data_IF_322892992341
#
_entry.id   IF_322892992341
#
_cell.length_a   1.000
_cell.length_b   1.000
_cell.length_c   1.000
_cell.angle_alpha   90.00
_cell.angle_beta   90.00
_cell.angle_gamma   90.00
#
_symmetry.space_group_name_H-M   'P 1'
#
loop_
_entity.id
_entity.type
_entity.pdbx_description
1 polymer ?
#
# COMPACT_ATOMS: atom_id res chain seq x y z
N UNK A 1 -30.86 12.35 66.08
CA UNK A 1 -29.57 12.02 65.58
C UNK A 1 -29.13 11.03 64.58
N UNK A 2 -29.81 9.89 65.02
CA UNK A 2 -29.37 8.94 64.32
C UNK A 2 -30.22 8.53 62.79
N UNK A 3 -31.24 8.86 62.59
CA UNK A 3 -32.01 8.81 61.16
C UNK A 3 -31.42 9.97 60.14
N UNK A 4 -30.91 11.48 60.71
CA UNK A 4 -29.76 11.88 60.27
C UNK A 4 -28.35 11.56 59.68
N UNK A 5 -27.53 10.77 60.69
CA UNK A 5 -26.45 10.12 60.26
C UNK A 5 -26.63 8.79 59.53
N UNK A 6 -27.79 8.19 59.43
CA UNK A 6 -27.93 7.21 58.12
C UNK A 6 -28.85 7.90 56.88
N UNK A 7 -29.00 9.19 56.75
CA UNK A 7 -29.96 9.53 55.62
C UNK A 7 -28.32 10.04 55.40
N UNK A 8 -27.45 11.09 55.87
CA UNK A 8 -26.03 11.44 55.19
C UNK A 8 -25.12 10.35 54.87
N UNK A 9 -25.04 8.79 55.40
CA UNK A 9 -23.89 8.13 55.10
C UNK A 9 -25.06 7.43 53.48
N UNK A 10 -26.21 7.25 53.56
CA UNK A 10 -26.83 7.08 52.33
C UNK A 10 -26.65 8.15 51.04
N UNK A 11 -26.43 9.48 51.20
CA UNK A 11 -26.34 10.28 50.46
C UNK A 11 -24.64 10.76 49.77
N UNK A 12 -23.86 9.86 50.92
CA UNK A 12 -22.18 9.76 50.23
C UNK A 12 -22.44 8.50 49.37
N UNK A 13 -22.95 7.19 50.30
CA UNK A 13 -22.82 6.26 48.91
C UNK A 13 -23.40 6.10 47.60
N UNK A 14 -23.90 7.39 46.96
CA UNK A 14 -24.56 8.01 45.41
C UNK A 14 -23.30 8.52 45.20
N UNK A 15 -22.75 9.55 45.72
CA UNK A 15 -21.54 10.33 45.14
C UNK A 15 -20.68 8.86 44.83
N UNK A 16 -21.08 8.35 43.85
CA UNK A 16 -19.95 7.39 42.77
C UNK A 16 -19.18 8.22 42.11
N UNK A 17 -17.73 8.61 42.15
CA UNK A 17 -17.48 9.00 41.13
C UNK A 17 -17.12 8.34 39.91
N UNK A 18 -17.45 8.97 39.11
CA UNK A 18 -17.29 8.47 37.62
C UNK A 18 -15.43 7.90 37.59
N UNK A 19 -15.10 6.81 37.81
CA UNK A 19 -13.93 6.00 38.15
C UNK A 19 -13.50 5.21 36.74
N UNK A 20 -14.31 6.28 35.33
CA UNK A 20 -13.19 5.83 34.30
C UNK A 20 -11.97 6.08 34.60
N UNK A 21 -11.13 5.97 34.70
CA UNK A 21 -9.53 5.61 34.87
C UNK A 21 -8.92 5.57 33.85
N UNK A 22 -8.77 6.17 32.54
CA UNK A 22 -8.24 5.47 31.34
C UNK A 22 -6.89 5.18 32.05
N UNK A 23 -6.45 3.77 31.43
CA UNK A 23 -4.90 3.39 31.35
C UNK A 23 -3.57 4.39 31.75
N UNK A 24 -2.97 4.30 32.51
CA UNK A 24 -1.81 6.07 32.52
C UNK A 24 -1.27 5.73 31.39
N UNK A 25 -1.61 5.05 30.22
CA UNK A 25 -0.64 5.36 28.64
C UNK A 25 -2.02 5.25 27.50
N UNK A 26 -2.52 5.34 28.03
CA UNK A 26 -4.15 5.85 27.81
C UNK A 26 -4.67 6.97 27.38
N UNK A 27 -4.66 7.86 25.75
CA UNK A 27 -5.06 8.80 25.93
C UNK A 27 -6.78 8.73 24.91
N UNK A 28 -7.85 9.20 25.60
CA UNK A 28 -9.35 9.32 25.36
C UNK A 28 -9.16 9.80 23.77
N UNK A 29 -9.78 9.02 23.23
CA UNK A 29 -10.02 9.55 21.39
C UNK A 29 -10.24 10.91 21.21
N UNK A 30 -11.57 11.20 22.03
CA UNK A 30 -11.75 12.45 21.74
C UNK A 30 -11.01 13.31 21.87
N UNK A 31 -10.25 13.54 23.45
CA UNK A 31 -8.77 14.51 23.75
C UNK A 31 -7.70 14.43 22.33
N UNK A 32 -7.13 13.29 21.94
CA UNK A 32 -5.93 12.51 21.11
C UNK A 32 -6.32 13.29 19.58
N UNK A 33 -7.44 13.04 19.30
CA UNK A 33 -8.01 13.88 18.02
C UNK A 33 -8.90 14.93 17.54
N UNK A 34 -8.11 16.04 18.71
CA UNK A 34 -8.34 16.92 19.19
C UNK A 34 -6.87 18.08 18.84
N UNK A 35 -6.15 17.37 18.94
CA UNK A 35 -4.66 17.79 19.30
C UNK A 35 -3.69 17.76 17.54
N UNK A 36 -3.22 18.57 17.16
CA UNK A 36 -2.89 18.05 15.92
C UNK A 36 -1.66 16.70 16.33
N UNK A 37 -0.72 17.26 17.30
CA UNK A 37 0.16 15.94 17.19
C UNK A 37 -0.29 14.74 17.40
N UNK A 38 -1.27 14.56 18.60
CA UNK A 38 -2.23 13.07 18.86
C UNK A 38 -2.90 12.88 16.94
N UNK A 39 -3.59 13.64 16.06
CA UNK A 39 -4.33 13.46 15.47
C UNK A 39 -3.14 12.90 14.52
N UNK A 40 -1.71 13.25 13.95
CA UNK A 40 -0.71 12.82 13.26
C UNK A 40 -0.46 11.60 13.86
N UNK A 41 0.10 11.70 15.00
CA UNK A 41 0.26 10.38 15.43
C UNK A 41 -0.97 8.94 15.16
N UNK A 42 -1.94 9.06 15.50
CA UNK A 42 -2.97 8.22 15.30
C UNK A 42 -3.03 7.89 13.66
N UNK A 43 -2.68 8.82 13.04
CA UNK A 43 -2.65 8.62 11.25
C UNK A 43 -1.55 8.02 10.67
N UNK A 44 -0.14 8.29 11.57
CA UNK A 44 0.94 7.09 11.45
C UNK A 44 1.00 6.16 11.84
N UNK A 45 0.03 5.77 12.74
CA UNK A 45 -0.40 4.65 13.18
C UNK A 45 -1.45 3.70 11.83
N UNK A 46 -2.05 4.42 10.97
CA UNK A 46 -3.01 3.99 10.30
C UNK A 46 -1.91 3.72 9.20
N UNK A 47 -1.46 4.18 8.68
CA UNK A 47 -0.13 4.10 7.89
C UNK A 47 0.50 3.14 7.95
N UNK A 48 0.64 3.08 9.62
CA UNK A 48 1.39 1.58 9.61
C UNK A 48 0.74 0.10 10.20
N UNK A 49 -0.39 0.04 9.82
CA UNK A 49 -1.21 -0.78 9.47
C UNK A 49 -0.94 -1.68 7.67
N UNK A 50 -0.74 -0.53 6.65
CA UNK A 50 -0.30 -0.99 5.91
C UNK A 50 0.52 -2.33 5.47
N UNK A 51 1.94 -1.85 6.48
CA UNK A 51 3.20 -2.42 6.58
C UNK A 51 3.32 -3.00 8.05
N UNK A 52 3.72 -4.01 8.29
CA UNK A 52 4.28 -5.03 8.76
C UNK A 52 6.27 -5.15 8.75
N UNK A 53 6.38 -6.14 10.18
CA UNK A 53 7.69 -6.71 9.93
C UNK A 53 7.35 -8.33 9.59
N UNK A 54 6.67 -8.60 8.98
CA UNK A 54 6.19 -9.96 8.79
C UNK A 54 6.03 -9.54 7.48
N UNK A 55 5.87 -11.02 7.18
CA UNK A 55 5.47 -11.43 5.47
C UNK A 55 4.00 -11.23 5.31
N UNK A 56 3.34 -11.30 6.30
CA UNK A 56 1.64 -11.05 6.42
C UNK A 56 1.10 -9.74 6.11
N UNK A 57 1.99 -8.58 6.03
CA UNK A 57 1.64 -7.05 5.64
C UNK A 57 0.39 -7.27 4.40
N UNK A 58 -0.39 -6.28 4.95
CA UNK A 58 -1.55 -5.50 3.83
C UNK A 58 -0.41 -5.92 2.62
N UNK A 59 0.57 -5.17 2.39
CA UNK A 59 0.46 -4.22 1.02
C UNK A 59 1.37 -5.86 0.59
N UNK A 60 1.88 -6.75 0.91
CA UNK A 60 2.51 -7.94 0.56
C UNK A 60 1.26 -8.75 0.01
N UNK A 61 0.23 -8.69 1.08
CA UNK A 61 -0.49 -10.06 0.18
C UNK A 61 -1.46 -9.00 -0.45
N UNK A 62 -1.43 -7.33 -0.73
CA UNK A 62 -2.47 -6.81 -1.61
C UNK A 62 -1.77 -7.21 -3.29
N UNK A 63 -0.39 -6.63 -3.11
CA UNK A 63 0.39 -7.31 -4.49
C UNK A 63 0.40 -8.94 -4.49
N UNK A 64 0.21 -9.98 -3.91
CA UNK A 64 0.10 -11.17 -4.38
C UNK A 64 -1.03 -11.61 -5.48
N UNK A 65 -2.10 -10.88 -4.24
CA UNK A 65 -3.47 -11.10 -4.75
C UNK A 65 -3.68 -10.19 -6.03
N UNK A 66 -2.78 -9.15 -6.80
CA UNK A 66 -2.83 -8.29 -7.81
C UNK A 66 -2.33 -9.12 -9.08
N UNK A 67 -1.05 -9.21 -8.37
CA UNK A 67 0.10 -9.58 -9.93
C UNK A 67 -0.30 -11.09 -10.29
N UNK A 68 -0.40 -12.17 -8.93
CA UNK A 68 -0.69 -13.56 -9.68
C UNK A 68 -2.36 -13.98 -10.16
N UNK A 69 -3.00 -13.05 -10.00
CA UNK A 69 -4.00 -13.03 -10.84
C UNK A 69 -4.04 -12.45 -12.31
N UNK A 70 -2.90 -12.07 -12.66
CA UNK A 70 -2.44 -11.90 -13.82
C UNK A 70 -1.80 -12.02 -14.30
N UNK A 71 -1.27 -11.72 -16.02
CA UNK A 71 -0.53 -12.41 -17.08
C UNK A 71 1.29 -12.39 -17.05
N UNK A 72 1.34 -11.44 -16.13
CA UNK A 72 2.96 -11.04 -15.82
C UNK A 72 3.55 -11.52 -14.95
N UNK A 73 3.72 -12.42 -13.96
CA UNK A 73 4.09 -13.20 -13.31
C UNK A 73 3.73 -14.74 -13.26
N UNK A 74 4.27 -15.61 -13.23
CA UNK A 74 4.87 -17.04 -12.65
C UNK A 74 4.83 -17.22 -11.31
N UNK A 75 4.58 -18.14 -10.71
CA UNK A 75 4.60 -18.94 -9.19
C UNK A 75 5.99 -19.47 -9.68
N UNK A 76 6.68 -19.51 -8.53
CA UNK A 76 8.12 -20.27 -8.56
C UNK A 76 7.88 -21.68 -8.45
N UNK A 77 7.62 -22.88 -9.13
CA UNK A 77 7.42 -24.59 -8.42
C UNK A 77 5.92 -24.52 -8.04
N UNK A 78 6.39 -26.06 -7.42
CA UNK A 78 5.05 -26.17 -6.05
C UNK A 78 4.90 -25.70 -5.21
N UNK A 79 3.96 -25.13 -4.71
CA UNK A 79 3.93 -25.14 -2.96
C UNK A 79 2.74 -25.74 -2.43
N UNK A 80 2.79 -25.74 -1.52
CA UNK A 80 1.68 -26.17 -0.28
C UNK A 80 1.07 -24.35 -0.11
N UNK A 81 1.25 -23.96 -0.20
CA UNK A 81 0.99 -22.27 0.34
C UNK A 81 -0.26 -22.07 -0.88
N UNK A 82 -0.85 -21.24 0.01
CA UNK A 82 -2.32 -20.70 -0.99
C UNK A 82 -1.83 -19.65 -1.97
N UNK A 83 -0.95 -19.29 -2.17
CA UNK A 83 -0.60 -19.07 -3.46
C UNK A 83 -0.60 -19.59 -5.16
N UNK A 84 -0.58 -21.24 -4.63
CA UNK A 84 -1.13 -22.10 -5.86
C UNK A 84 -2.08 -21.78 -6.27
N UNK A 85 -3.44 -21.93 -5.20
CA UNK A 85 -4.44 -21.69 -5.14
C UNK A 85 -5.05 -20.26 -5.90
N UNK A 86 -4.16 -19.26 -5.57
CA UNK A 86 -4.22 -17.78 -5.75
C UNK A 86 -3.97 -17.61 -7.25
N UNK A 87 -2.75 -18.06 -7.87
CA UNK A 87 -1.93 -18.78 -9.42
C UNK A 87 -2.66 -18.89 -10.32
N UNK A 88 -3.69 -20.38 -9.81
CA UNK A 88 -4.76 -20.72 -10.51
C UNK A 88 -5.83 -21.00 -10.61
N UNK A 89 -6.54 -19.41 -9.88
CA UNK A 89 -7.62 -19.02 -9.50
C UNK A 89 -8.89 -20.12 -9.25
N UNK A 90 -8.04 -20.85 -8.17
CA UNK A 90 -8.62 -22.02 -7.05
C UNK A 90 -8.95 -21.44 -5.76
N UNK A 91 -9.48 -20.36 -5.56
CA UNK A 91 -9.45 -19.74 -4.19
C UNK A 91 -10.12 -20.80 -3.00
N UNK A 92 -9.82 -21.30 -1.76
CA UNK A 92 -10.38 -21.30 -0.91
C UNK A 92 -10.51 -21.01 0.19
N UNK A 93 -11.73 -21.23 0.62
CA UNK A 93 -12.95 -20.26 1.64
C UNK A 93 -11.73 -19.69 2.92
N UNK A 94 -10.37 -20.68 3.31
CA UNK A 94 -10.05 -20.49 4.26
C UNK A 94 -8.60 -19.86 4.15
N UNK A 95 -8.49 -19.67 3.07
CA UNK A 95 -6.88 -19.59 2.70
C UNK A 95 -6.27 -18.37 3.50
N UNK A 96 -5.03 -18.75 4.04
CA UNK A 96 -4.59 -17.71 5.46
C UNK A 96 -4.75 -15.93 4.37
N UNK A 97 -3.98 -16.15 3.21
CA UNK A 97 -3.47 -14.80 2.74
C UNK A 97 -4.70 -14.08 2.16
N UNK A 98 -5.53 -14.29 1.97
CA UNK A 98 -7.03 -13.98 1.23
C UNK A 98 -7.56 -13.18 2.69
N UNK A 99 -7.61 -14.57 3.64
CA UNK A 99 -8.24 -13.90 4.82
C UNK A 99 -6.93 -12.56 5.85
N UNK A 100 -5.79 -12.68 5.69
CA UNK A 100 -4.88 -11.56 6.35
C UNK A 100 -5.43 -10.32 5.43
N UNK A 101 -5.75 -10.25 4.17
CA UNK A 101 -5.90 -9.06 3.37
C UNK A 101 -7.00 -8.49 4.15
N UNK A 102 -8.08 -9.53 3.67
CA UNK A 102 -9.57 -8.68 4.31
C UNK A 102 -9.21 -8.15 5.78
N UNK A 103 -8.70 -9.00 6.36
CA UNK A 103 -8.71 -8.47 7.81
C UNK A 103 -7.84 -7.50 8.26
N UNK A 104 -6.44 -7.08 8.02
CA UNK A 104 -5.34 -5.75 7.65
C UNK A 104 -6.16 -4.60 6.59
N UNK A 105 -6.86 -4.74 5.61
CA UNK A 105 -8.14 -4.13 5.03
C UNK A 105 -9.25 -3.11 5.61
N UNK A 106 -9.69 -3.98 6.73
CA UNK A 106 -10.63 -3.59 7.87
C UNK A 106 -9.99 -2.72 8.94
N UNK A 107 -9.22 -3.37 9.16
CA UNK A 107 -8.25 -2.82 10.42
C UNK A 107 -7.68 -1.18 10.51
N UNK A 108 -7.35 -0.72 8.49
CA UNK A 108 -7.23 -0.09 8.19
C UNK A 108 -8.36 1.03 8.28
N UNK A 109 -9.43 0.58 7.17
CA UNK A 109 -10.98 1.20 7.45
C UNK A 109 -11.46 1.49 8.70
N UNK A 110 -11.40 0.69 9.82
CA UNK A 110 -11.47 0.95 11.45
C UNK A 110 -10.81 2.51 11.49
N UNK A 111 -9.51 1.99 11.49
CA UNK A 111 -8.65 3.46 11.95
C UNK A 111 -9.26 4.86 11.31
N UNK A 112 -9.15 4.89 10.08
CA UNK A 112 -9.81 5.80 8.76
C UNK A 112 -11.24 6.13 9.64
N UNK A 113 -12.17 5.32 9.93
CA UNK A 113 -13.47 5.82 10.31
C UNK A 113 -13.35 6.72 11.60
N UNK A 114 -12.68 5.67 12.62
CA UNK A 114 -12.45 6.66 13.66
C UNK A 114 -11.55 8.27 13.71
N UNK A 115 -10.44 8.28 12.59
CA UNK A 115 -10.03 9.67 12.11
C UNK A 115 -11.16 10.55 11.45
N UNK A 116 -12.10 9.93 10.83
CA UNK A 116 -13.29 10.85 10.18
C UNK A 116 -14.72 10.95 11.27
N UNK A 117 -14.99 10.38 11.95
CA UNK A 117 -15.60 10.61 13.24
C UNK A 117 -14.99 11.65 14.33
N UNK A 118 -13.88 11.57 14.66
CA UNK A 118 -13.81 12.69 15.43
C UNK A 118 -13.15 13.76 15.12
N UNK A 119 -11.96 13.75 13.71
CA UNK A 119 -11.49 15.02 13.63
C UNK A 119 -12.56 15.73 13.05
N UNK A 120 -12.79 16.91 13.19
CA UNK A 120 -13.99 17.92 12.87
C UNK A 120 -13.46 19.24 11.63
N UNK A 121 -14.05 19.10 10.71
CA UNK A 121 -13.40 19.33 9.05
C UNK A 121 -13.60 20.86 10.09
N UNK A 122 -12.47 22.37 9.00
CA UNK A 122 -12.69 23.19 9.41
C UNK A 122 -11.99 23.54 10.36
N UNK A 123 -11.41 22.98 11.42
CA UNK A 123 -10.69 23.18 12.62
C UNK A 123 -9.26 24.27 12.13
N UNK A 124 -8.55 23.41 11.37
CA UNK A 124 -6.90 23.82 10.80
C UNK A 124 -7.02 23.08 9.43
N UNK A 125 -5.81 23.57 9.04
CA UNK A 125 -5.23 23.24 7.30
C UNK A 125 -4.59 21.65 7.60
N UNK A 126 -3.83 21.58 8.87
CA UNK A 126 -3.15 20.58 9.49
C UNK A 126 -4.16 19.37 9.40
N UNK A 127 -5.25 19.46 10.64
CA UNK A 127 -6.39 18.30 10.81
C UNK A 127 -7.49 18.34 9.57
N UNK A 128 -7.57 19.25 8.26
CA UNK A 128 -8.24 18.74 7.25
C UNK A 128 -7.34 18.02 6.64
N UNK A 129 -5.88 17.76 6.55
CA UNK A 129 -4.88 17.55 5.79
C UNK A 129 -5.35 16.01 6.25
N UNK A 130 -4.91 16.24 7.68
CA UNK A 130 -5.15 14.74 8.39
C UNK A 130 -6.34 13.65 7.95
N UNK A 131 -7.61 14.59 7.48
CA UNK A 131 -8.73 14.09 7.60
C UNK A 131 -8.92 14.09 5.97
N UNK A 132 -8.09 14.33 5.00
CA UNK A 132 -8.06 13.92 3.91
C UNK A 132 -7.33 13.10 3.67
N UNK A 133 -5.96 12.34 4.35
CA UNK A 133 -5.11 11.36 3.95
C UNK A 133 -6.34 10.09 4.85
N UNK A 134 -7.45 10.20 5.60
CA UNK A 134 -7.52 9.18 6.09
C UNK A 134 -9.04 8.92 5.23
N UNK A 135 -9.72 9.28 4.20
CA UNK A 135 -10.88 9.57 3.41
C UNK A 135 -9.50 8.81 2.26
N UNK A 136 -8.75 9.24 1.79
CA UNK A 136 -7.28 8.49 0.88
C UNK A 136 -7.54 7.34 1.51
N UNK A 137 -7.16 6.89 2.11
CA UNK A 137 -6.72 5.73 2.92
C UNK A 137 -7.94 4.55 2.61
N UNK A 138 -9.50 4.83 3.36
CA UNK A 138 -10.27 4.21 3.31
C UNK A 138 -10.76 4.10 1.76
N UNK A 139 -10.36 5.13 0.65
CA UNK A 139 -10.71 4.70 -0.60
C UNK A 139 -10.01 4.07 -1.30
N UNK A 140 -9.00 3.99 -0.60
CA UNK A 140 -7.17 2.81 -1.35
C UNK A 140 -7.96 1.50 -0.90
N UNK A 141 -8.28 0.72 0.44
CA UNK A 141 -8.79 0.09 1.07
C UNK A 141 -10.21 -1.17 0.28
N UNK A 142 -11.28 0.36 -0.23
CA UNK A 142 -12.18 -0.09 -0.78
C UNK A 142 -12.22 -0.63 -1.80
N UNK A 143 -11.02 0.12 -2.85
CA UNK A 143 -10.86 -0.37 -4.27
C UNK A 143 -10.45 -1.66 -4.21
N UNK A 144 -9.28 -1.99 -3.42
CA UNK A 144 -8.49 -3.19 -3.49
C UNK A 144 -9.33 -4.09 -2.78
N UNK A 145 -10.38 -3.85 -1.81
CA UNK A 145 -10.93 -5.20 -1.39
C UNK A 145 -12.19 -5.70 -3.00
N UNK A 146 -12.69 -4.63 -3.40
CA UNK A 146 -13.73 -4.54 -4.60
C UNK A 146 -13.12 -5.14 -5.43
N UNK A 147 -11.37 -4.68 -5.88
CA UNK A 147 -11.15 -5.45 -7.01
C UNK A 147 -10.52 -7.24 -6.54
N UNK A 148 -10.95 -7.70 -5.57
CA UNK A 148 -10.61 -9.19 -5.30
C UNK A 148 -11.90 -9.83 -4.75
N UNK A 149 -12.62 -9.16 -4.34
CA UNK A 149 -13.95 -9.89 -3.53
C UNK A 149 -15.22 -9.59 -4.58
N UNK A 150 -15.51 -8.11 -5.40
CA UNK A 150 -16.24 -7.96 -6.42
C UNK A 150 -15.88 -8.51 -7.69
N UNK A 151 -17.22 -8.56 -8.73
CA UNK A 151 -16.78 -8.37 -10.14
C UNK A 151 -16.45 -7.33 -10.95
N UNK A 152 -15.64 -7.26 -12.12
CA UNK A 152 -15.43 -5.82 -12.68
C UNK A 152 -16.42 -5.04 -12.47
N UNK A 153 -16.56 -3.70 -12.95
CA UNK A 153 -17.43 -2.22 -12.59
C UNK A 153 -18.05 -2.53 -13.42
N UNK A 154 -17.65 -3.49 -14.71
CA UNK A 154 -19.05 -2.64 -16.12
C UNK A 154 -20.00 -4.31 -16.30
N UNK A 155 -19.70 -5.01 -15.33
CA UNK A 155 -20.57 -6.34 -14.97
C UNK A 155 -21.63 -6.23 -14.21
N UNK A 156 -22.90 -6.08 -14.75
CA UNK A 156 -23.83 -6.35 -13.88
C UNK A 156 -24.28 -5.42 -12.59
N UNK A 157 -23.44 -4.29 -12.50
CA UNK A 157 -22.51 -3.57 -11.56
C UNK A 157 -23.74 -3.19 -10.49
N UNK A 158 -25.25 -3.10 -10.95
CA UNK A 158 -26.19 -2.81 -9.69
C UNK A 158 -26.75 -4.37 -8.88
N UNK A 159 -26.46 -5.28 -9.19
CA UNK A 159 -26.56 -6.21 -8.74
C UNK A 159 -25.39 -7.29 -8.33
N UNK A 160 -23.97 -7.24 -8.83
CA UNK A 160 -22.56 -7.82 -8.43
C UNK A 160 -22.54 -7.45 -6.78
N UNK A 161 -22.33 -8.10 -5.83
CA UNK A 161 -21.87 -7.43 -4.69
C UNK A 161 -20.57 -7.91 -4.41
N UNK A 162 -20.25 -6.89 -3.99
CA UNK A 162 -18.47 -6.17 -3.60
C UNK A 162 -18.31 -7.04 -2.17
N UNK A 163 -17.78 -5.54 -1.34
CA UNK A 163 -18.22 -5.74 0.02
C UNK A 163 -18.75 -5.21 1.22
N UNK A 164 -18.57 -5.27 2.64
CA UNK A 164 -19.88 -4.29 2.97
C UNK A 164 -18.85 -3.32 3.36
N UNK A 165 -19.85 -2.37 3.49
CA UNK A 165 -19.60 -0.70 3.02
C UNK A 165 -19.80 -0.14 5.07
N UNK A 166 -18.30 -0.41 5.62
CA UNK A 166 -18.55 0.00 7.05
C UNK A 166 -18.20 1.42 6.89
N UNK A 167 -18.91 1.92 7.21
CA UNK A 167 -18.46 3.78 7.19
C UNK A 167 -18.28 4.05 8.76
N UNK A 168 -18.42 3.50 9.84
CA UNK A 168 -18.22 3.66 11.38
C UNK A 168 -17.71 3.22 12.12
N UNK A 169 -17.16 3.04 13.23
CA UNK A 169 -16.76 2.58 14.20
C UNK A 169 -17.82 1.76 15.17
N UNK A 170 -19.02 1.57 14.82
CA UNK A 170 -19.42 0.86 16.13
C UNK A 170 -19.73 -0.45 15.35
N UNK A 171 -19.16 -1.12 16.55
CA UNK A 171 -19.29 -2.88 16.34
C UNK A 171 -20.09 -3.95 15.97
N UNK A 172 -21.52 -2.77 16.65
CA UNK A 172 -22.50 -3.41 16.39
C UNK A 172 -23.14 -3.42 14.81
N UNK A 173 -22.91 -2.52 14.42
CA UNK A 173 -23.34 -2.39 13.00
C UNK A 173 -22.68 -3.19 11.64
N UNK A 174 -23.00 -4.20 11.52
CA UNK A 174 -22.66 -5.27 10.77
C UNK A 174 -23.49 -4.94 9.18
N UNK A 175 -23.26 -3.94 8.44
CA UNK A 175 -23.77 -4.16 7.02
C UNK A 175 -23.34 -5.45 6.57
N UNK A 176 -24.39 -5.77 5.64
CA UNK A 176 -24.36 -6.66 4.59
C UNK A 176 -23.56 -6.26 3.49
N UNK A 177 -23.17 -7.08 2.59
CA UNK A 177 -22.34 -6.85 1.29
C UNK A 177 -22.89 -5.60 0.25
N UNK A 178 -22.04 -4.91 0.02
CA UNK A 178 -22.61 -3.93 -0.82
C UNK A 178 -22.70 -4.52 -2.28
N UNK A 179 -23.61 -3.44 -3.47
CA UNK A 179 -22.85 -3.77 -4.35
C UNK A 179 -21.94 -3.11 -5.34
N UNK A 180 -21.05 -3.98 -6.29
CA UNK A 180 -20.13 -3.17 -6.89
C UNK A 180 -20.14 -1.53 -7.23
N UNK A 181 -21.42 -1.00 -7.46
CA UNK A 181 -21.67 0.44 -8.08
C UNK A 181 -21.79 1.12 -6.26
N UNK A 182 -22.61 0.33 -5.27
CA UNK A 182 -22.11 1.49 -4.09
C UNK A 182 -21.12 1.43 -3.41
N UNK A 183 -19.89 0.53 -3.80
CA UNK A 183 -18.71 0.81 -3.68
C UNK A 183 -18.15 1.84 -4.28
N UNK A 184 -17.88 1.90 -5.29
CA UNK A 184 -17.49 2.80 -6.06
C UNK A 184 -17.85 3.94 -6.11
N UNK A 185 -19.02 4.48 -6.03
CA UNK A 185 -20.32 5.65 -5.08
C UNK A 185 -19.19 6.45 -4.04
N UNK A 186 -18.81 5.49 -2.80
CA UNK A 186 -18.46 5.49 -1.75
C UNK A 186 -17.00 5.99 -2.12
N UNK A 187 -16.20 5.09 -2.96
CA UNK A 187 -14.28 5.37 -3.34
C UNK A 187 -14.75 6.75 -4.02
N UNK A 188 -15.55 7.03 -4.85
CA UNK A 188 -15.33 8.51 -5.33
C UNK A 188 -15.62 9.60 -4.46
N UNK A 189 -16.33 9.42 -3.66
CA UNK A 189 -16.85 10.47 -2.73
C UNK A 189 -15.83 10.92 -1.81
N UNK A 190 -15.13 9.54 -1.16
CA UNK A 190 -14.08 9.64 -0.38
C UNK A 190 -13.17 10.36 -0.82
N UNK A 191 -12.66 9.91 -2.50
CA UNK A 191 -11.23 10.51 -3.17
C UNK A 191 -11.55 12.07 -3.23
N UNK A 192 -13.09 12.38 -3.77
CA UNK A 192 -13.39 14.00 -4.05
C UNK A 192 -12.63 14.75 -2.41
N UNK A 193 -13.67 14.39 -1.58
CA UNK A 193 -13.36 14.78 -0.47
C UNK A 193 -11.47 14.71 0.19
N UNK A 194 -11.15 13.65 0.06
CA UNK A 194 -9.55 13.65 0.25
C UNK A 194 -8.91 14.57 -0.36
N UNK A 195 -9.24 14.97 -2.09
CA UNK A 195 -8.33 15.95 -2.72
C UNK A 195 -8.81 17.15 -2.70
N UNK A 196 -9.99 17.80 -1.99
CA UNK A 196 -10.49 18.74 -1.26
C UNK A 196 -9.36 19.23 0.17
N UNK A 197 -9.32 18.20 0.78
CA UNK A 197 -8.93 18.46 2.01
C UNK A 197 -7.54 18.70 1.90
N UNK A 198 -6.71 17.50 1.46
CA UNK A 198 -5.35 17.82 1.16
C UNK A 198 -4.87 18.55 0.70
N UNK A 199 -4.31 20.17 1.20
CA UNK A 199 -4.02 21.23 0.68
C UNK A 199 -2.38 21.39 1.19
N UNK A 200 -1.97 20.45 2.04
CA UNK A 200 -0.56 20.66 2.47
C UNK A 200 0.35 19.62 1.75
N UNK A 201 1.47 20.07 1.20
CA UNK A 201 2.17 19.19 0.69
C UNK A 201 3.38 18.49 1.69
N UNK A 202 2.85 17.54 1.42
CA UNK A 202 3.75 15.91 2.21
C UNK A 202 4.61 15.33 1.50
N UNK A 203 5.66 15.01 1.81
CA UNK A 203 6.64 13.85 1.33
C UNK A 203 5.82 12.62 0.62
N UNK A 204 6.14 12.02 -0.51
CA UNK A 204 5.34 11.15 -1.52
C UNK A 204 4.63 9.99 -0.55
N UNK A 205 5.29 9.45 0.76
CA UNK A 205 5.32 8.40 1.38
C UNK A 205 3.76 8.77 2.24
N UNK A 206 3.07 10.11 2.18
CA UNK A 206 1.90 10.10 2.68
C UNK A 206 0.91 10.66 1.47
N UNK A 207 -0.30 10.11 1.83
CA UNK A 207 -1.22 10.43 0.55
C UNK A 207 -1.32 12.11 0.59
N UNK A 208 -1.45 12.55 -0.42
CA UNK A 208 -1.07 13.68 -0.99
C UNK A 208 -2.58 13.82 -2.13
N UNK A 209 -3.33 15.66 -2.76
CA UNK A 209 -4.06 15.55 -3.42
C UNK A 209 -3.98 15.17 -4.93
N UNK A 210 -2.73 15.18 -5.27
CA UNK A 210 -2.76 14.63 -6.70
C UNK A 210 -2.72 13.02 -6.58
N UNK A 211 -2.23 12.11 -5.44
CA UNK A 211 -2.65 10.71 -5.21
C UNK A 211 -4.11 10.39 -5.30
N UNK A 212 -4.86 11.38 -4.60
CA UNK A 212 -6.33 11.62 -4.86
C UNK A 212 -6.60 11.40 -6.21
N UNK A 213 -6.16 12.61 -7.02
CA UNK A 213 -6.60 12.80 -8.42
C UNK A 213 -5.90 11.40 -9.11
N UNK A 214 -5.10 10.92 -9.00
CA UNK A 214 -4.37 9.69 -10.14
C UNK A 214 -5.40 8.65 -9.30
N UNK A 215 -6.06 8.07 -8.16
CA UNK A 215 -7.10 6.99 -7.97
C UNK A 215 -8.06 7.78 -8.88
N UNK A 216 -8.83 8.55 -8.63
CA UNK A 216 -9.75 9.29 -9.01
C UNK A 216 -10.02 8.89 -10.88
N UNK A 217 -8.55 9.15 -11.89
CA UNK A 217 -8.66 8.99 -13.03
C UNK A 217 -8.59 7.50 -13.18
N UNK A 218 -7.89 6.74 -12.08
CA UNK A 218 -7.77 5.03 -12.31
C UNK A 218 -9.10 4.77 -11.94
N UNK A 219 -10.02 5.13 -10.79
CA UNK A 219 -11.28 4.66 -10.96
C UNK A 219 -12.44 5.00 -11.89
N UNK A 220 -12.28 6.07 -12.73
CA UNK A 220 -13.24 6.73 -13.43
C UNK A 220 -12.58 5.50 -15.03
N UNK A 221 -11.48 5.09 -15.40
CA UNK A 221 -11.34 4.17 -16.37
C UNK A 221 -12.23 2.93 -16.15
N UNK A 222 -11.93 2.30 -14.80
CA UNK A 222 -12.97 1.01 -14.44
C UNK A 222 -14.22 1.23 -14.88
N UNK A 223 -14.60 2.92 -14.72
CA UNK A 223 -15.89 3.04 -14.75
C UNK A 223 -16.41 3.43 -16.14
N UNK A 224 -15.47 3.44 -16.95
CA UNK A 224 -15.48 3.86 -18.40
C UNK A 224 -16.10 5.05 -18.96
N UNK A 225 -15.46 5.91 -17.93
CA UNK A 225 -15.98 7.62 -17.97
C UNK A 225 -14.18 8.11 -18.06
N UNK A 226 -14.15 7.62 -19.58
CA UNK A 226 -13.03 8.57 -20.28
C UNK A 226 -12.81 9.95 -20.27
N UNK A 227 -13.33 11.01 -19.88
CA UNK A 227 -13.86 12.22 -20.23
C UNK A 227 -13.29 12.48 -19.00
N UNK A 228 -13.82 12.11 -17.60
CA UNK A 228 -13.53 12.19 -16.00
C UNK A 228 -11.84 11.54 -16.08
N UNK A 229 -11.81 10.59 -16.27
CA UNK A 229 -10.41 10.07 -16.30
C UNK A 229 -9.55 10.90 -16.53
N UNK A 230 -9.47 11.55 -17.97
CA UNK A 230 -8.77 12.23 -18.76
C UNK A 230 -9.00 13.56 -17.58
N UNK A 231 -9.58 14.46 -17.41
CA UNK A 231 -9.64 15.67 -16.72
C UNK A 231 -8.76 14.99 -14.85
N UNK A 232 -9.01 13.95 -14.63
CA UNK A 232 -7.89 14.09 -13.07
C UNK A 232 -6.78 13.10 -13.35
N UNK A 233 -6.63 12.90 -14.71
CA UNK A 233 -4.90 12.51 -15.29
C UNK A 233 -4.18 13.76 -15.60
N UNK A 234 -5.44 15.05 -15.81
CA UNK A 234 -4.71 15.87 -16.67
C UNK A 234 -4.66 16.68 -15.09
N UNK A 235 -5.36 16.79 -13.91
CA UNK A 235 -5.04 17.68 -12.71
C UNK A 235 -3.71 17.40 -12.21
N UNK A 236 -2.96 15.97 -12.21
CA UNK A 236 -1.88 15.36 -12.09
C UNK A 236 -0.68 16.14 -12.56
N UNK A 237 -1.30 15.68 -14.40
CA UNK A 237 0.42 16.23 -14.72
C UNK A 237 0.46 18.20 -15.03
N UNK A 238 -0.70 18.95 -14.48
CA UNK A 238 -0.89 19.98 -14.57
C UNK A 238 0.17 20.51 -13.67
N UNK A 239 -0.10 20.24 -12.04
CA UNK A 239 0.55 20.11 -10.96
C UNK A 239 2.34 20.54 -11.19
N UNK A 240 2.35 19.87 -12.61
CA UNK A 240 4.37 19.96 -12.51
C UNK A 240 4.82 19.15 -11.42
N UNK A 241 4.26 18.57 -10.45
CA UNK A 241 4.87 17.86 -9.28
C UNK A 241 5.71 16.66 -9.82
N UNK A 242 5.37 15.71 -10.89
CA UNK A 242 5.92 14.58 -10.85
C UNK A 242 5.96 14.78 -12.59
N UNK A 243 6.99 13.89 -13.29
CA UNK A 243 7.58 13.86 -14.34
C UNK A 243 8.07 12.42 -14.54
N UNK A 244 8.32 11.88 -16.14
CA UNK A 244 8.46 10.42 -16.37
C UNK A 244 10.00 10.72 -16.42
N UNK A 245 10.30 9.58 -15.88
CA UNK A 245 11.77 9.34 -16.08
C UNK A 245 12.49 8.95 -17.55
N UNK A 246 13.80 9.31 -18.14
CA UNK A 246 13.95 8.99 -19.11
C UNK A 246 14.50 7.22 -19.01
N UNK A 247 14.70 7.13 -19.97
CA UNK A 247 14.69 5.72 -20.35
C UNK A 247 15.65 4.60 -19.59
N UNK A 248 16.93 5.53 -19.48
CA UNK A 248 18.19 5.13 -18.83
C UNK A 248 18.14 5.65 -17.36
N UNK A 249 17.04 6.40 -16.74
CA UNK A 249 16.53 6.22 -15.31
C UNK A 249 15.57 5.42 -14.59
N UNK A 250 14.97 5.28 -15.89
CA UNK A 250 14.26 4.47 -15.83
C UNK A 250 14.21 2.86 -15.47
N UNK A 251 15.13 2.43 -15.90
CA UNK A 251 15.81 1.08 -15.72
C UNK A 251 16.87 0.80 -14.17
N UNK A 252 17.09 2.02 -13.57
CA UNK A 252 17.37 2.20 -12.26
C UNK A 252 16.26 2.93 -11.36
N UNK A 253 15.33 2.55 -11.70
CA UNK A 253 14.27 3.06 -10.69
C UNK A 253 14.17 2.50 -9.40
N UNK A 254 14.04 1.43 -9.12
CA UNK A 254 14.09 0.30 -8.22
C UNK A 254 15.74 0.66 -6.81
N UNK A 255 16.84 1.72 -7.42
CA UNK A 255 17.08 2.06 -6.72
C UNK A 255 17.24 3.33 -6.08
N UNK A 256 15.87 4.08 -6.09
CA UNK A 256 15.28 5.13 -5.60
C UNK A 256 15.16 5.36 -4.42
N UNK A 257 15.28 6.30 -3.58
CA UNK A 257 14.06 6.61 -2.72
C UNK A 257 12.89 6.82 -3.10
N UNK A 258 11.84 6.62 -2.45
CA UNK A 258 10.50 6.98 -3.10
C UNK A 258 10.44 8.48 -3.04
N UNK A 259 11.19 9.40 -2.37
CA UNK A 259 11.24 10.84 -2.46
C UNK A 259 11.82 11.06 -3.02
N UNK A 260 12.67 10.56 -4.30
CA UNK A 260 13.86 10.74 -5.43
C UNK A 260 13.32 10.58 -6.30
N UNK A 261 12.09 9.63 -6.70
CA UNK A 261 11.67 8.94 -7.89
C UNK A 261 10.55 9.88 -8.13
N UNK A 262 11.16 11.12 -8.98
CA UNK A 262 9.85 11.86 -9.47
C UNK A 262 8.77 11.13 -10.08
N UNK A 263 8.47 9.84 -10.43
CA UNK A 263 7.19 9.06 -10.63
C UNK A 263 6.35 8.51 -9.80
N UNK A 264 7.38 9.13 -8.51
CA UNK A 264 6.49 8.55 -7.35
C UNK A 264 4.93 9.49 -6.97
N UNK A 265 4.16 9.29 -7.12
CA UNK A 265 2.93 9.59 -6.91
C UNK A 265 2.37 9.37 -5.20
N UNK A 266 2.11 8.41 -4.86
CA UNK A 266 2.07 7.79 -3.44
C UNK A 266 3.10 6.00 -3.55
N UNK A 267 3.52 6.05 -2.25
CA UNK A 267 4.55 5.03 -2.18
C UNK A 267 4.46 5.08 -0.56
N UNK A 268 4.30 3.57 -0.17
CA UNK A 268 4.20 2.57 1.42
C UNK A 268 6.09 2.70 1.18
N UNK A 269 7.05 3.76 2.38
CA UNK A 269 7.80 3.67 2.86
C UNK A 269 7.99 3.00 3.90
N UNK A 270 9.44 1.71 4.02
CA UNK A 270 9.86 0.98 4.74
C UNK A 270 10.96 2.06 5.78
N UNK A 271 10.80 2.30 7.12
CA UNK A 271 12.08 2.90 7.49
C UNK A 271 13.08 1.55 7.14
N UNK A 272 14.38 1.69 6.67
CA UNK A 272 15.34 0.81 6.65
C UNK A 272 15.72 0.50 7.80
N UNK A 273 16.06 -1.06 8.60
CA UNK A 273 16.88 -1.78 9.76
C UNK A 273 15.05 -1.20 10.97
N UNK A 274 14.29 -0.44 10.83
CA UNK A 274 13.04 -0.38 11.67
C UNK A 274 11.86 -0.85 11.32
N UNK A 275 11.45 -1.13 10.40
CA UNK A 275 10.29 -1.07 10.09
C UNK A 275 10.12 -2.25 9.07
N UNK A 276 11.05 -2.58 8.34
CA UNK A 276 11.72 -3.96 7.46
C UNK A 276 12.09 -4.53 7.94
N UNK A 277 11.32 -6.39 8.28
CA UNK A 277 12.13 -7.34 8.88
C UNK A 277 12.75 -7.62 8.17
N UNK A 278 12.91 -8.99 7.45
CA UNK A 278 14.34 -9.58 6.36
C UNK A 278 13.75 -9.37 5.27
N UNK A 279 14.41 -9.04 4.20
CA UNK A 279 13.90 -9.32 2.88
C UNK A 279 12.88 -10.57 2.09
N UNK A 280 12.95 -10.93 2.81
CA UNK A 280 11.32 -11.97 2.99
C UNK A 280 10.44 -11.61 3.08
N UNK A 281 10.33 -10.40 4.10
CA UNK A 281 9.20 -9.65 4.10
C UNK A 281 8.55 -8.70 3.48
N UNK A 282 9.16 -7.82 2.32
CA UNK A 282 9.16 -7.41 1.73
C UNK A 282 8.55 -7.55 -0.09
N UNK A 283 8.04 -6.84 -0.44
CA UNK A 283 7.80 -7.03 -1.75
C UNK A 283 9.08 -7.23 -2.84
N UNK A 284 9.60 -6.91 -2.72
CA UNK A 284 10.84 -6.86 -3.71
C UNK A 284 11.49 -8.25 -3.49
N UNK A 285 11.34 -8.07 -2.12
CA UNK A 285 11.81 -10.30 -1.80
C UNK A 285 11.08 -11.29 -2.98
N UNK A 286 10.11 -11.02 -2.96
CA UNK A 286 9.14 -12.28 -3.95
C UNK A 286 9.70 -12.11 -5.62
N UNK A 287 10.29 -11.44 -5.84
CA UNK A 287 10.78 -10.89 -7.27
C UNK A 287 12.65 -11.56 -7.45
N UNK A 288 13.32 -11.76 -6.20
CA UNK A 288 14.63 -11.60 -5.89
C UNK A 288 14.82 -12.69 -4.48
N UNK A 289 15.99 -13.57 -4.66
CA UNK A 289 16.82 -13.89 -3.95
C UNK A 289 18.63 -13.14 -4.06
N UNK A 290 18.62 -12.44 -2.40
CA UNK A 290 20.11 -12.54 -2.74
C UNK A 290 20.59 -12.92 -0.67
N UNK A 291 22.05 -13.18 -1.41
CA UNK A 291 23.02 -13.90 -0.01
C UNK A 291 21.29 -15.34 0.58
N UNK A 292 20.89 -15.51 -0.33
CA UNK A 292 19.87 -16.47 0.55
C UNK A 292 18.69 -16.17 0.73
N UNK A 293 18.88 -14.66 1.00
CA UNK A 293 17.64 -13.73 1.34
C UNK A 293 16.37 -13.71 0.03
N UNK A 294 15.35 -13.65 0.47
CA UNK A 294 14.25 -13.20 0.08
C UNK A 294 13.38 -14.64 -0.99
N UNK A 295 12.10 -14.14 -1.08
CA UNK A 295 11.37 -15.77 -1.39
C UNK A 295 11.85 -16.35 -2.98
N UNK A 296 11.93 -15.09 -3.68
CA UNK A 296 11.84 -15.07 -5.21
C UNK A 296 10.66 -16.04 -5.94
N UNK A 297 9.89 -15.87 -5.34
CA UNK A 297 8.81 -16.93 -5.68
C UNK A 297 8.10 -16.49 -6.96
N UNK A 298 7.64 -15.34 -7.45
CA UNK A 298 7.57 -14.09 -8.65
C UNK A 298 8.21 -14.27 -9.71
N UNK A 299 8.31 -14.89 -11.43
CA UNK A 299 9.01 -14.59 -11.87
C UNK A 299 7.90 -13.96 -12.89
N UNK A 300 8.95 -13.98 -14.09
CA UNK A 300 8.22 -13.00 -15.16
C UNK A 300 7.92 -14.30 -16.11
N UNK A 301 6.13 -14.07 -16.39
CA UNK A 301 5.79 -15.03 -17.15
C UNK A 301 6.07 -15.18 -19.06
N UNK A 302 5.86 -16.26 -19.42
CA UNK A 302 6.40 -16.14 -20.79
C UNK A 302 5.65 -15.41 -21.36
N UNK A 303 4.12 -15.10 -21.34
CA UNK A 303 3.47 -13.95 -21.93
C UNK A 303 3.76 -12.47 -21.71
N UNK A 304 4.74 -12.40 -20.42
CA UNK A 304 5.22 -11.20 -20.25
C UNK A 304 6.72 -11.10 -21.06
N UNK A 305 7.37 -12.01 -21.11
CA UNK A 305 8.37 -12.17 -21.66
C UNK A 305 8.18 -11.78 -22.79
N UNK A 306 7.68 -12.70 -23.86
CA UNK A 306 7.01 -12.58 -24.76
C UNK A 306 6.90 -11.16 -25.47
N UNK A 307 5.51 -10.32 -25.14
CA UNK A 307 5.49 -9.24 -24.93
C UNK A 307 6.40 -7.90 -24.57
N UNK A 308 7.40 -7.56 -23.55
CA UNK A 308 8.23 -7.32 -23.83
C UNK A 308 9.58 -7.41 -25.04
N UNK A 309 9.83 -8.33 -24.82
CA UNK A 309 10.56 -8.98 -26.39
C UNK A 309 10.17 -8.31 -27.90
N UNK A 310 8.91 -8.11 -27.93
CA UNK A 310 8.16 -7.81 -29.31
C UNK A 310 9.11 -6.37 -29.70
N UNK A 311 9.46 -5.69 -28.87
CA UNK A 311 10.18 -4.73 -29.14
C UNK A 311 11.60 -4.63 -28.94
N UNK A 312 12.67 -4.57 -29.52
CA UNK A 312 14.07 -4.66 -29.09
C UNK A 312 14.22 -3.27 -27.98
N UNK A 313 13.84 -2.77 -27.91
CA UNK A 313 14.29 -1.13 -26.87
C UNK A 313 13.64 -1.58 -26.00
N UNK A 314 12.53 -2.06 -25.60
CA UNK A 314 11.56 -2.02 -25.04
C UNK A 314 12.73 -2.00 -23.15
N UNK A 315 12.69 -0.69 -22.65
CA UNK A 315 13.31 -0.53 -21.16
C UNK A 315 12.85 -1.95 -20.08
N UNK A 316 11.40 -1.83 -19.64
CA UNK A 316 11.19 -3.53 -19.23
C UNK A 316 11.93 -4.87 -19.33
N UNK A 317 12.76 -4.98 -20.51
CA UNK A 317 13.30 -5.92 -20.31
C UNK A 317 14.57 -6.00 -19.12
N UNK A 318 14.44 -4.77 -18.85
CA UNK A 318 16.19 -4.63 -17.56
C UNK A 318 15.58 -5.33 -16.28
N UNK A 319 14.45 -5.84 -16.22
CA UNK A 319 14.16 -6.01 -14.79
C UNK A 319 13.76 -7.38 -14.81
N UNK A 320 13.83 -8.31 -16.01
CA UNK A 320 13.75 -9.89 -16.35
C UNK A 320 15.07 -10.27 -16.04
N UNK A 321 16.30 -10.02 -16.76
CA UNK A 321 17.38 -10.27 -16.82
C UNK A 321 18.43 -9.35 -16.82
N UNK A 322 19.93 -9.38 -17.10
CA UNK A 322 20.97 -8.76 -17.21
C UNK A 322 20.47 -8.28 -18.86
N UNK A 323 20.39 -6.70 -19.23
CA UNK A 323 20.26 -6.44 -20.01
C UNK A 323 21.69 -6.27 -21.54
N UNK A 324 20.35 -6.75 -22.40
CA UNK A 324 21.62 -6.56 -24.00
C UNK A 324 21.55 -5.22 -24.37
N UNK A 325 22.90 -4.30 -23.92
CA UNK A 325 23.72 -3.43 -24.88
C UNK A 325 24.23 -3.88 -26.19
N UNK A 326 23.57 -3.83 -27.12
CA UNK A 326 24.75 -4.56 -28.11
C UNK A 326 24.63 -6.03 -28.76
N UNK A 327 24.21 -6.78 -28.93
CA UNK A 327 23.94 -7.42 -29.48
C UNK A 327 24.51 -8.88 -28.61
N UNK A 328 26.07 -8.92 -28.03
CA UNK A 328 26.61 -9.87 -27.44
C UNK A 328 26.91 -9.54 -26.02
N UNK A 329 26.75 -7.47 -25.84
CA UNK A 329 26.97 -7.66 -24.33
C UNK A 329 25.37 -7.03 -23.36
N UNK A 330 25.70 -7.69 -22.30
CA UNK A 330 24.49 -7.27 -21.52
C UNK A 330 25.39 -6.93 -20.32
N UNK A 331 24.09 -5.88 -19.68
CA UNK A 331 24.43 -5.01 -18.39
C UNK A 331 23.42 -5.45 -17.31
N UNK A 332 24.25 -6.11 -16.21
CA UNK A 332 23.65 -6.33 -15.01
C UNK A 332 23.93 -5.55 -13.57
N UNK A 333 22.63 -5.65 -12.44
CA UNK A 333 22.90 -4.73 -11.93
C UNK A 333 23.04 -5.74 -10.64
N UNK A 334 24.30 -5.67 -9.90
CA UNK A 334 24.36 -6.45 -8.47
C UNK A 334 24.22 -5.37 -7.40
N UNK A 335 23.88 -6.32 -6.09
CA UNK A 335 23.55 -5.39 -4.59
C UNK A 335 24.64 -5.79 -3.63
N UNK A 336 25.27 -5.44 -2.94
CA UNK A 336 25.87 -6.16 -1.82
C UNK A 336 25.87 -4.55 -0.60
N UNK A 337 25.54 -5.44 0.57
CA UNK A 337 25.78 -4.96 1.94
C UNK A 337 26.91 -3.82 2.13
N UNK A 338 26.68 -2.55 2.22
CA UNK A 338 27.87 -1.61 2.39
C UNK A 338 27.51 -1.16 4.20
N UNK A 339 28.92 -1.22 4.66
CA UNK A 339 28.17 -0.07 6.29
C UNK A 339 28.52 1.05 6.15
N UNK A 340 27.50 1.74 6.49
CA UNK A 340 27.46 3.24 6.30
C UNK A 340 28.60 3.61 7.52
N UNK A 341 28.33 5.23 7.55
CA UNK A 341 29.84 5.91 8.71
C UNK A 341 28.88 5.67 10.14
N UNK A 342 27.61 5.79 10.21
CA UNK A 342 26.67 5.67 11.28
C UNK A 342 26.41 4.02 12.01
N UNK A 343 27.34 3.21 11.35
CA UNK A 343 27.13 1.54 11.59
C UNK A 343 26.14 0.79 11.00
N UNK A 344 24.94 0.97 10.30
CA UNK A 344 24.36 0.61 9.25
C UNK A 344 24.65 0.08 7.86
N UNK A 345 24.06 -1.46 7.94
CA UNK A 345 24.03 -1.67 6.75
C UNK A 345 23.19 -1.21 5.54
N UNK A 346 23.68 -0.94 4.75
CA UNK A 346 22.85 -0.18 3.81
C UNK A 346 23.49 -0.81 2.10
N UNK A 347 21.99 -0.71 1.08
CA UNK A 347 22.32 -1.85 0.25
C UNK A 347 23.43 -0.71 -0.94
N UNK A 348 24.71 -1.30 -1.58
CA UNK A 348 25.12 -0.94 -1.96
C UNK A 348 24.86 -1.14 -4.04
N UNK A 349 24.38 -0.40 -5.11
CA UNK A 349 23.96 -0.55 -6.22
C UNK A 349 25.24 -0.49 -7.44
N UNK A 350 25.64 -2.01 -7.75
CA UNK A 350 26.67 -2.21 -8.97
C UNK A 350 26.29 -2.23 -10.25
N UNK A 351 26.53 -1.15 -11.60
CA UNK A 351 26.42 -1.54 -12.59
C UNK A 351 27.64 -1.61 -13.62
N UNK A 352 26.95 -2.85 -14.54
CA UNK A 352 28.11 -3.28 -14.93
C UNK A 352 28.20 -4.56 -16.20
N UNK A 353 28.71 -4.27 -17.07
CA UNK A 353 28.70 -5.41 -18.10
C UNK A 353 28.50 -6.66 -17.75
N UNK A 354 27.86 -7.87 -17.83
CA UNK A 354 27.95 -9.59 -17.61
C UNK A 354 27.88 -9.91 -18.72
N UNK A 355 28.37 -11.72 -18.44
CA UNK A 355 28.58 -12.39 -19.36
C UNK A 355 27.67 -13.98 -19.06
N UNK A 356 27.02 -14.41 -19.75
CA UNK A 356 26.75 -15.80 -19.39
C UNK A 356 27.94 -16.72 -19.52
N UNK A 357 27.56 -17.33 -18.11
CA UNK A 357 28.50 -18.30 -18.24
C UNK A 357 28.32 -19.58 -17.92
N UNK A 358 27.42 -20.60 -18.36
CA UNK A 358 27.05 -21.62 -18.54
C UNK A 358 25.15 -21.22 -18.29
N UNK A 359 24.87 -21.65 -16.99
CA UNK A 359 23.82 -21.12 -16.36
C UNK A 359 23.78 -19.93 -16.11
N UNK A 360 24.97 -18.99 -15.10
CA UNK A 360 24.71 -18.16 -14.83
C UNK A 360 25.59 -17.28 -14.76
N UNK A 361 25.25 -15.53 -15.00
CA UNK A 361 25.37 -14.08 -15.26
C UNK A 361 26.89 -13.92 -14.35
N UNK A 362 27.77 -13.77 -14.87
CA UNK A 362 29.04 -13.58 -14.17
C UNK A 362 29.23 -11.64 -14.82
N UNK A 363 29.22 -11.06 -13.75
CA UNK A 363 30.01 -9.63 -14.07
C UNK A 363 31.38 -9.42 -14.02
N UNK A 364 31.81 -8.78 -15.72
CA UNK A 364 33.19 -8.65 -16.02
C UNK A 364 33.48 -7.24 -15.81
N UNK A 365 34.24 -7.00 -14.47
CA UNK A 365 34.95 -5.82 -14.33
C UNK A 365 36.22 -6.48 -14.08
N UNK A 366 36.79 -5.67 -15.46
CA UNK A 366 38.49 -5.55 -15.31
C UNK A 366 39.14 -7.25 -15.26
N UNK A 367 38.18 -7.75 -16.08
CA UNK A 367 38.43 -9.88 -16.40
C UNK A 367 38.44 -10.17 -14.79
N UNK A 368 37.69 -9.49 -13.85
CA UNK A 368 37.64 -10.29 -12.59
C UNK A 368 36.53 -10.80 -12.41
N UNK A 369 36.32 -12.15 -12.15
CA UNK A 369 34.86 -12.77 -11.61
C UNK A 369 34.63 -12.06 -10.39
N UNK A 370 33.30 -11.96 -10.10
CA UNK A 370 32.84 -11.26 -9.03
C UNK A 370 31.61 -12.19 -9.02
#
# INVERSE_FOLDING_TARGET
MKRILYAIAILCSIASCDVERLPYDAVDSSQAINDPDYANNALIGIYGNLKSKLSDSWINEAHRLMEYNGDNVSLSGTTGDDLFYIYNYHHIDNGARINNFWIKSYQVIYGTNSAIENIKEGQSAETDNFLGEAYYLRALMYLYLTNVFGKPYNQALETNLSVPLKLDTDINNQPPRATVKQVFEQIEKDLIKAAKLMTIQKPVFYANREAAYALLSRIYLYMEQNEKCIEYADKVIDSERFHLLSANEYRKMNTLLPEANPEAIFSIKYLSGIEEGSLNDVVGGFYCTIDGLGWGEMYASRTYIDAVSYFPNDARKAFIVPQYEDGDQMEGVWVSMIMAEDGTLIPSYQYGACRLDGSTYVMTKDNSEV
#
